data_IF_549344678565
#
_entry.id   IF_549344678565
#
_cell.length_a   1.000
_cell.length_b   1.000
_cell.length_c   1.000
_cell.angle_alpha   90.00
_cell.angle_beta   90.00
_cell.angle_gamma   90.00
#
_symmetry.space_group_name_H-M   'P 1'
#
loop_
_entity.id
_entity.type
_entity.pdbx_description
1 polymer ?
#
# COMPACT_ATOMS: atom_id res chain seq x y z
N UNK A 1 8.81 -2.02 -24.65
CA UNK A 1 8.24 -1.04 -22.91
C UNK A 1 9.05 0.47 -23.23
N UNK A 2 7.92 1.21 -23.50
CA UNK A 2 8.39 2.27 -23.80
C UNK A 2 9.25 3.29 -22.61
N UNK A 3 10.74 3.48 -22.43
CA UNK A 3 11.71 3.95 -21.86
C UNK A 3 11.37 5.28 -21.63
N UNK A 4 11.01 6.07 -22.43
CA UNK A 4 11.15 7.47 -22.62
C UNK A 4 9.49 8.10 -22.06
N UNK A 5 8.35 6.55 -21.77
CA UNK A 5 7.11 7.07 -20.88
C UNK A 5 7.79 6.71 -19.07
N UNK A 6 8.37 5.98 -19.31
CA UNK A 6 8.80 5.81 -17.62
C UNK A 6 9.62 6.58 -17.15
N UNK A 7 11.06 7.35 -17.98
CA UNK A 7 11.52 8.07 -17.37
C UNK A 7 10.05 9.72 -17.14
N UNK A 8 9.95 9.71 -18.05
CA UNK A 8 8.75 11.29 -17.57
C UNK A 8 7.83 11.21 -16.36
N UNK A 9 7.36 9.76 -16.39
CA UNK A 9 6.38 9.89 -15.10
C UNK A 9 7.54 9.79 -13.65
N UNK A 10 8.68 9.28 -13.77
CA UNK A 10 9.38 9.20 -12.69
C UNK A 10 10.11 10.23 -12.73
N UNK A 11 10.12 11.44 -13.62
CA UNK A 11 10.52 12.95 -13.82
C UNK A 11 9.19 13.96 -12.83
N UNK A 12 8.29 13.81 -13.21
CA UNK A 12 6.54 14.20 -12.81
C UNK A 12 6.75 13.52 -11.46
N UNK A 13 6.82 12.44 -10.80
CA UNK A 13 6.78 12.68 -9.40
C UNK A 13 8.08 13.39 -8.66
N UNK A 14 9.28 13.26 -9.18
CA UNK A 14 10.22 13.94 -8.48
C UNK A 14 9.75 15.53 -8.28
N UNK A 15 9.97 15.84 -9.47
CA UNK A 15 8.91 17.07 -9.89
C UNK A 15 7.67 17.77 -8.85
N UNK A 16 6.62 16.57 -8.07
CA UNK A 16 6.03 16.91 -6.99
C UNK A 16 6.64 16.71 -5.80
N UNK A 17 7.70 16.07 -5.62
CA UNK A 17 8.29 16.15 -4.49
C UNK A 17 9.13 17.42 -4.62
N UNK A 18 9.55 18.03 -5.24
CA UNK A 18 10.30 19.32 -4.88
C UNK A 18 9.25 20.38 -4.96
N UNK A 19 8.07 20.44 -5.57
CA UNK A 19 7.14 21.42 -5.12
C UNK A 19 6.50 21.66 -3.72
N UNK A 20 6.73 20.61 -2.98
CA UNK A 20 6.67 20.48 -1.70
C UNK A 20 7.65 20.33 -1.04
N UNK A 21 9.01 20.12 -1.36
CA UNK A 21 10.70 20.31 -0.89
C UNK A 21 11.44 20.48 -1.74
N UNK A 22 11.94 21.84 -1.81
CA UNK A 22 12.50 22.61 -3.43
C UNK A 22 13.89 22.19 -2.84
N UNK A 23 14.27 21.39 -1.56
CA UNK A 23 15.79 22.13 -1.29
C UNK A 23 16.32 20.00 -1.30
N UNK A 24 15.06 19.42 -1.09
CA UNK A 24 15.27 18.00 -1.39
C UNK A 24 16.64 17.48 -1.93
N UNK A 25 17.78 17.08 -2.00
CA UNK A 25 18.96 16.25 -2.40
C UNK A 25 18.25 14.86 -2.75
N UNK A 26 19.32 14.56 -3.66
CA UNK A 26 19.45 13.12 -4.58
C UNK A 26 20.73 12.34 -3.76
N UNK A 27 21.02 12.97 -2.59
CA UNK A 27 21.97 12.18 -1.72
C UNK A 27 21.56 11.54 -0.54
N UNK A 28 22.26 10.63 0.61
CA UNK A 28 21.76 10.21 1.40
C UNK A 28 21.57 10.71 2.53
N UNK A 29 20.37 10.19 3.33
CA UNK A 29 20.01 10.84 4.41
C UNK A 29 18.05 9.99 5.17
N UNK A 30 17.75 10.45 6.11
CA UNK A 30 16.36 10.39 6.16
C UNK A 30 15.31 11.61 5.72
N UNK A 31 14.33 10.80 5.45
CA UNK A 31 13.16 11.81 5.51
C UNK A 31 11.94 11.28 6.47
N UNK A 32 11.08 12.32 6.54
CA UNK A 32 10.07 11.85 7.08
C UNK A 32 8.43 12.98 6.30
N UNK A 33 7.60 11.92 6.08
CA UNK A 33 6.25 12.47 5.71
C UNK A 33 5.75 12.38 7.27
N UNK A 34 5.37 13.70 6.93
CA UNK A 34 4.21 13.78 8.21
C UNK A 34 2.97 14.91 8.37
N UNK A 35 1.95 14.67 9.13
CA UNK A 35 0.60 15.27 9.25
C UNK A 35 -0.22 15.53 10.45
N UNK A 36 -1.16 16.64 10.20
CA UNK A 36 -2.32 16.44 11.36
C UNK A 36 -3.07 16.31 10.88
N UNK A 37 -3.72 15.60 11.02
CA UNK A 37 -5.26 15.35 10.65
C UNK A 37 -6.66 15.90 10.83
N UNK A 38 -7.67 15.65 10.22
CA UNK A 38 -9.04 16.39 10.66
C UNK A 38 -9.16 16.41 12.17
N UNK A 39 -8.93 15.02 13.14
CA UNK A 39 -9.19 15.18 14.12
C UNK A 39 -7.77 16.12 15.32
N UNK A 40 -6.85 16.07 14.84
CA UNK A 40 -5.99 16.95 15.46
C UNK A 40 -4.48 15.69 15.52
N UNK A 41 -5.19 14.42 14.99
CA UNK A 41 -3.99 13.40 15.38
C UNK A 41 -2.41 13.04 14.48
N UNK A 42 -1.49 13.35 15.54
CA UNK A 42 -0.34 13.70 14.95
C UNK A 42 0.24 12.35 14.10
N UNK A 43 0.84 12.27 12.63
CA UNK A 43 0.55 10.71 12.35
C UNK A 43 2.29 11.17 11.25
N UNK A 44 2.96 9.95 11.82
CA UNK A 44 4.11 10.30 10.31
C UNK A 44 5.10 8.95 10.05
N UNK A 45 5.57 9.23 9.16
CA UNK A 45 6.13 8.14 8.26
C UNK A 45 7.84 8.29 8.18
N UNK A 46 8.94 7.66 8.83
CA UNK A 46 9.80 7.78 8.71
C UNK A 46 10.70 7.20 7.79
N UNK A 47 11.78 7.45 6.58
CA UNK A 47 12.25 6.23 6.28
C UNK A 47 14.18 6.77 5.81
N UNK A 48 14.87 6.04 5.98
CA UNK A 48 16.45 6.24 4.83
C UNK A 48 16.32 5.91 3.74
N UNK A 49 17.22 6.48 3.00
CA UNK A 49 17.24 7.03 1.52
C UNK A 49 18.49 6.74 0.85
N UNK A 50 19.39 6.69 0.35
CA UNK A 50 20.75 6.91 -0.57
C UNK A 50 20.28 7.58 -1.34
N UNK A 51 19.00 8.31 -1.98
CA UNK A 51 18.64 9.18 -2.82
C UNK A 51 17.06 9.82 -2.42
N UNK A 52 17.52 10.65 -1.17
CA UNK A 52 16.11 11.33 -0.99
C UNK A 52 15.25 11.76 -1.83
N UNK A 53 15.42 12.38 -2.59
CA UNK A 53 14.29 12.50 -3.44
C UNK A 53 13.88 11.58 -4.52
N UNK A 54 14.48 10.75 -5.40
CA UNK A 54 13.98 9.40 -5.79
C UNK A 54 13.30 8.64 -5.11
N UNK A 55 13.59 8.25 -3.72
CA UNK A 55 13.37 7.24 -2.67
C UNK A 55 11.04 7.91 -2.31
N UNK A 56 11.57 9.52 -2.32
CA UNK A 56 10.61 10.02 -1.60
C UNK A 56 9.52 9.97 -2.89
N UNK A 57 9.83 10.06 -4.15
CA UNK A 57 9.34 9.69 -5.25
C UNK A 57 8.70 8.60 -5.64
N UNK A 58 8.99 7.18 -5.32
CA UNK A 58 8.82 5.80 -5.45
C UNK A 58 7.64 5.79 -4.90
N UNK A 59 7.38 6.75 -3.66
CA UNK A 59 6.30 6.56 -2.48
C UNK A 59 5.20 6.67 -3.06
N UNK A 60 5.29 7.79 -4.23
CA UNK A 60 4.02 7.89 -5.16
C UNK A 60 3.83 6.90 -6.33
N UNK A 61 4.22 5.75 -6.24
CA UNK A 61 4.10 4.83 -7.26
C UNK A 61 3.69 3.59 -6.60
N UNK A 62 4.06 3.26 -5.18
CA UNK A 62 4.14 2.37 -4.42
C UNK A 62 2.69 2.11 -3.99
N UNK A 63 2.36 0.58 -3.72
CA UNK A 63 0.60 0.57 -3.07
C UNK A 63 1.28 -0.30 -1.24
N UNK A 64 2.27 0.94 -0.90
CA UNK A 64 2.65 0.56 0.70
C UNK A 64 1.61 1.28 1.63
N UNK A 65 1.55 0.93 2.63
CA UNK A 65 0.83 1.59 3.92
C UNK A 65 1.16 3.09 3.72
N UNK A 66 2.23 3.66 3.59
CA UNK A 66 2.25 4.71 3.22
C UNK A 66 1.71 5.58 2.24
N UNK A 67 2.07 5.20 0.78
CA UNK A 67 1.60 5.52 -0.71
C UNK A 67 0.45 5.14 -0.73
N UNK A 68 -0.65 4.23 -0.17
CA UNK A 68 -2.12 4.68 -0.11
C UNK A 68 -2.52 5.68 1.06
N UNK A 69 -2.03 6.52 1.89
CA UNK A 69 -2.42 7.46 2.71
C UNK A 69 -1.98 8.55 2.15
N UNK A 70 -0.68 8.55 1.55
CA UNK A 70 0.10 10.20 0.43
C UNK A 70 -1.66 10.00 -0.65
N UNK A 71 -1.90 9.00 -1.40
CA UNK A 71 -2.87 9.42 -2.40
C UNK A 71 -4.01 9.79 -1.72
N UNK A 72 -5.14 9.17 -0.81
CA UNK A 72 -5.56 9.30 -0.10
C UNK A 72 -5.89 10.78 0.32
N UNK A 73 -4.69 11.25 1.08
CA UNK A 73 -4.80 12.55 1.79
C UNK A 73 -4.23 13.95 1.29
N UNK A 74 -3.25 13.39 0.11
CA UNK A 74 -2.56 14.36 -0.73
C UNK A 74 -1.56 15.37 0.04
N UNK A 75 -0.66 16.10 -0.35
CA UNK A 75 0.33 17.02 0.50
C UNK A 75 -0.11 17.95 1.01
N UNK A 76 0.02 19.05 1.93
CA UNK A 76 -0.29 20.00 2.28
C UNK A 76 -0.22 21.23 1.07
N UNK A 77 -1.45 21.84 1.17
CA UNK A 77 -1.84 23.29 0.50
C UNK A 77 -2.40 24.18 1.04
N UNK A 78 -2.19 24.84 0.93
CA UNK A 78 -3.84 25.93 1.23
C UNK A 78 -5.12 25.59 1.88
N UNK A 79 -5.34 25.32 0.25
CA UNK A 79 -6.57 24.29 0.24
C UNK A 79 -6.85 22.84 0.92
N UNK A 80 -5.60 22.40 1.68
CA UNK A 80 -5.36 20.94 1.93
C UNK A 80 -4.47 21.23 3.10
N UNK A 81 -4.95 21.85 4.49
CA UNK A 81 -3.93 22.24 5.64
C UNK A 81 -3.39 20.83 6.39
N UNK A 82 -4.15 19.89 6.10
CA UNK A 82 -4.25 18.60 6.70
C UNK A 82 -3.34 17.93 6.14
N UNK A 83 -3.31 17.92 5.19
CA UNK A 83 -2.23 17.01 3.63
C UNK A 83 -1.17 16.79 5.07
N UNK A 84 -0.02 16.01 3.75
CA UNK A 84 1.08 15.49 4.24
C UNK A 84 2.22 16.51 4.15
N UNK A 85 2.92 16.37 4.87
CA UNK A 85 4.55 17.29 4.76
C UNK A 85 5.58 16.63 4.56
N UNK A 86 6.86 16.92 3.73
CA UNK A 86 8.11 16.50 3.89
C UNK A 86 8.70 17.17 4.32
N UNK A 87 9.69 16.73 5.50
CA UNK A 87 11.21 16.85 6.09
C UNK A 87 12.16 16.14 5.62
N UNK A 88 13.50 16.46 5.39
CA UNK A 88 14.38 15.76 5.22
C UNK A 88 15.90 16.45 6.00
N UNK A 89 16.63 15.39 6.31
CA UNK A 89 17.90 15.49 7.00
C UNK A 89 18.77 14.29 5.60
N UNK A 90 20.00 14.99 5.65
CA UNK A 90 21.10 14.35 5.09
C UNK A 90 22.00 13.87 5.79
N UNK A 91 22.60 12.67 5.97
CA UNK A 91 23.83 11.88 6.73
C UNK A 91 24.25 11.22 5.97
N UNK A 92 25.56 10.55 6.12
CA UNK A 92 26.48 9.39 5.51
C UNK A 92 25.77 8.46 5.27
N UNK A 93 26.42 7.27 4.49
CA UNK A 93 25.41 6.34 4.61
C UNK A 93 25.31 5.63 5.48
N UNK A 94 26.88 5.53 6.17
CA UNK A 94 27.45 4.76 7.72
C UNK A 94 26.34 4.98 8.52
N UNK A 95 25.77 6.24 8.55
CA UNK A 95 25.04 6.81 9.71
C UNK A 95 23.61 6.85 9.59
N UNK A 96 23.00 5.84 8.51
CA UNK A 96 21.74 6.36 8.21
C UNK A 96 20.80 5.14 9.12
N UNK A 97 20.99 3.89 9.53
CA UNK A 97 20.61 2.94 10.10
C UNK A 97 20.09 3.99 11.71
N UNK A 98 20.68 4.17 12.10
CA UNK A 98 21.04 4.75 13.56
C UNK A 98 20.52 6.08 13.53
N UNK A 99 20.61 6.90 12.32
CA UNK A 99 19.64 8.25 12.03
C UNK A 99 18.30 7.65 11.92
N UNK A 100 17.79 6.77 11.49
CA UNK A 100 16.72 6.46 11.23
C UNK A 100 15.72 5.88 12.19
N UNK A 101 16.40 5.21 13.06
CA UNK A 101 15.57 4.96 14.55
C UNK A 101 15.91 6.33 15.55
N UNK A 102 16.97 7.17 15.68
CA UNK A 102 16.92 8.50 16.59
C UNK A 102 15.46 9.24 15.65
N UNK A 103 15.51 9.53 14.35
CA UNK A 103 13.94 10.37 13.81
C UNK A 103 13.01 9.38 14.21
N UNK A 104 12.82 8.39 14.18
CA UNK A 104 11.47 7.71 14.65
C UNK A 104 11.14 7.95 16.31
N UNK A 105 12.02 7.54 17.15
CA UNK A 105 12.17 7.95 18.03
C UNK A 105 11.27 9.48 18.30
N UNK A 106 12.47 10.31 17.87
CA UNK A 106 12.09 11.88 18.26
C UNK A 106 10.50 12.32 17.79
N UNK A 107 10.23 11.12 16.97
CA UNK A 107 8.53 11.55 16.05
C UNK A 107 7.48 11.22 17.29
N UNK A 108 7.78 9.61 17.78
CA UNK A 108 7.41 8.96 18.91
C UNK A 108 6.85 10.07 20.09
N UNK A 109 8.05 10.23 20.35
CA UNK A 109 8.25 11.15 21.83
C UNK A 109 7.46 12.75 21.80
N UNK A 110 7.19 13.18 20.48
CA UNK A 110 6.46 14.57 19.57
C UNK A 110 5.23 14.20 19.94
N UNK A 111 4.93 12.65 20.18
CA UNK A 111 3.20 11.99 20.44
C UNK A 111 2.71 11.57 19.00
N UNK A 112 3.76 11.70 17.94
CA UNK A 112 3.33 11.15 16.20
C UNK A 112 2.72 9.67 16.35
N UNK A 113 1.90 9.40 15.96
CA UNK A 113 1.62 8.43 15.72
C UNK A 113 2.00 7.83 14.16
N UNK A 114 3.09 6.50 14.63
CA UNK A 114 4.06 6.22 13.65
C UNK A 114 3.32 5.34 12.85
N UNK A 115 3.29 5.70 11.03
CA UNK A 115 3.15 4.61 10.04
C UNK A 115 4.29 3.46 9.62
N UNK A 116 5.88 4.01 10.35
CA UNK A 116 6.08 2.89 10.34
C UNK A 116 5.67 1.56 10.64
N UNK A 117 5.77 0.50 10.29
CA UNK A 117 5.27 -1.22 10.27
C UNK A 117 6.23 -1.48 11.55
N UNK A 118 7.85 -1.24 11.19
CA UNK A 118 8.86 -1.65 12.00
C UNK A 118 9.69 -0.28 12.81
N UNK A 119 10.17 -0.51 13.82
CA UNK A 119 11.28 0.23 14.28
C UNK A 119 12.49 -0.58 14.58
N UNK A 120 13.35 -0.44 13.63
CA UNK A 120 14.07 -1.44 13.14
C UNK A 120 15.22 -0.80 11.88
N UNK A 121 16.41 -0.30 12.12
CA UNK A 121 17.24 0.05 10.68
C UNK A 121 17.77 -1.23 9.89
N UNK A 122 18.09 -1.67 8.68
CA UNK A 122 17.99 -2.42 8.17
C UNK A 122 18.82 -3.53 8.52
N UNK A 123 19.70 -3.32 9.53
CA UNK A 123 21.32 -4.44 9.82
C UNK A 123 20.55 -4.76 11.08
N UNK A 124 19.77 -4.64 12.11
CA UNK A 124 19.46 -5.22 13.69
C UNK A 124 18.35 -5.43 14.10
N UNK A 125 17.85 -6.48 13.73
CA UNK A 125 16.84 -6.87 14.80
C UNK A 125 15.34 -5.74 14.78
N UNK A 126 14.27 -6.03 13.74
CA UNK A 126 12.92 -5.26 13.67
C UNK A 126 12.33 -5.66 15.26
N UNK A 127 12.28 -4.57 15.63
CA UNK A 127 11.32 -4.37 16.92
C UNK A 127 10.13 -3.80 15.88
N UNK A 128 8.94 -4.76 16.61
CA UNK A 128 7.95 -4.34 15.65
C UNK A 128 7.02 -3.00 16.35
N UNK A 129 6.89 -2.22 16.28
CA UNK A 129 6.12 -1.40 17.30
C UNK A 129 4.48 -1.05 16.91
N UNK A 130 4.11 -1.67 16.04
CA UNK A 130 2.71 -1.46 15.37
C UNK A 130 1.93 -3.09 15.38
N UNK A 131 0.52 -2.89 15.71
CA UNK A 131 -0.51 -4.05 15.27
C UNK A 131 -0.67 -4.70 14.26
N UNK A 132 0.17 -5.63 14.14
CA UNK A 132 -0.07 -6.69 12.97
C UNK A 132 -1.11 -7.12 12.69
N UNK A 133 -1.98 -6.54 11.81
CA UNK A 133 -2.65 -7.59 10.76
C UNK A 133 -2.39 -8.29 10.35
N UNK A 134 -2.03 -9.67 10.51
CA UNK A 134 -1.44 -10.44 10.24
C UNK A 134 -1.41 -10.79 8.48
N UNK A 135 -0.53 -10.65 7.54
CA UNK A 135 -0.63 -11.44 6.35
C UNK A 135 -1.50 -12.32 6.11
N UNK A 136 -2.57 -12.42 5.58
CA UNK A 136 -3.15 -13.66 5.11
C UNK A 136 -2.38 -14.68 4.51
N UNK A 137 -2.40 -15.60 5.61
CA UNK A 137 -1.74 -16.87 5.62
C UNK A 137 -1.86 -17.42 4.08
N UNK A 138 -1.07 -18.24 3.29
CA UNK A 138 -1.68 -18.85 2.04
C UNK A 138 -2.13 -19.63 1.75
N UNK A 139 -2.96 -20.38 3.00
CA UNK A 139 -4.66 -20.60 3.07
C UNK A 139 -5.67 -19.54 3.19
N UNK A 140 -5.53 -18.24 3.89
CA UNK A 140 -6.04 -17.16 3.68
C UNK A 140 -6.43 -16.28 2.55
N UNK A 141 -5.31 -16.23 1.87
CA UNK A 141 -4.85 -15.72 0.37
C UNK A 141 -5.66 -16.82 -0.42
N UNK A 142 -5.31 -18.00 -0.83
CA UNK A 142 -6.32 -18.58 -1.40
C UNK A 142 -7.57 -18.85 -1.40
N UNK A 143 -8.18 -18.66 -0.07
CA UNK A 143 -10.08 -18.82 0.66
C UNK A 143 -10.24 -17.52 0.18
N UNK A 144 -9.33 -16.26 -0.01
CA UNK A 144 -9.63 -15.06 -0.42
C UNK A 144 -9.64 -14.60 -2.18
N UNK A 145 -9.32 -15.65 -2.81
CA UNK A 145 -9.05 -15.53 -3.87
C UNK A 145 -10.22 -16.67 -4.83
N UNK A 146 -10.53 -17.20 -3.95
CA UNK A 146 -11.75 -18.15 -4.18
C UNK A 146 -12.95 -16.93 -3.95
N UNK A 147 -13.12 -16.80 -3.25
CA UNK A 147 -14.30 -15.70 -2.85
C UNK A 147 -14.54 -14.52 -4.09
N UNK A 148 -13.49 -13.95 -4.33
CA UNK A 148 -13.37 -12.87 -5.34
C UNK A 148 -13.72 -13.37 -6.57
N UNK A 149 -12.97 -14.65 -6.76
CA UNK A 149 -13.31 -15.25 -8.10
C UNK A 149 -15.06 -15.48 -7.91
N UNK A 150 -15.60 -16.01 -7.10
CA UNK A 150 -16.86 -16.18 -7.18
C UNK A 150 -18.06 -15.31 -7.33
N UNK A 151 -17.47 -13.77 -6.98
CA UNK A 151 -18.12 -12.83 -7.31
C UNK A 151 -18.14 -12.04 -8.32
N UNK A 152 -17.04 -12.61 -8.89
CA UNK A 152 -16.79 -11.64 -10.19
C UNK A 152 -17.47 -12.70 -11.40
N UNK A 153 -17.44 -13.96 -11.56
CA UNK A 153 -17.93 -14.80 -11.97
C UNK A 153 -19.34 -15.01 -12.36
N UNK A 154 -19.95 -14.74 -10.83
CA UNK A 154 -21.56 -14.16 -10.78
C UNK A 154 -21.75 -13.36 -11.22
N UNK A 155 -21.14 -12.09 -10.80
CA UNK A 155 -21.35 -10.58 -11.65
C UNK A 155 -21.68 -11.14 -13.11
N UNK A 156 -20.89 -11.39 -13.54
CA UNK A 156 -21.17 -11.56 -15.32
C UNK A 156 -21.49 -12.76 -15.75
N UNK A 157 -22.09 -13.46 -14.95
CA UNK A 157 -23.50 -14.51 -15.28
C UNK A 157 -24.91 -13.73 -14.99
N UNK A 158 -25.20 -13.25 -13.52
CA UNK A 158 -26.18 -12.21 -13.79
C UNK A 158 -26.52 -11.31 -14.34
N UNK A 159 -25.13 -10.73 -15.38
CA UNK A 159 -25.23 -9.68 -15.95
C UNK A 159 -25.37 -10.19 -17.33
N UNK A 160 -25.11 -11.04 -18.38
CA UNK A 160 -24.52 -11.38 -19.22
C UNK A 160 -24.78 -12.78 -19.67
N UNK A 161 -25.22 -14.07 -19.11
CA UNK A 161 -25.21 -14.88 -19.09
C UNK A 161 -26.16 -15.61 -18.82
N UNK A 162 -26.87 -16.68 -19.82
CA UNK A 162 -27.92 -17.77 -18.95
C UNK A 162 -27.32 -19.28 -19.19
N UNK A 163 -26.90 -19.78 -17.61
CA UNK A 163 -26.60 -21.21 -17.52
C UNK A 163 -27.32 -22.01 -17.33
N UNK A 164 -27.19 -23.24 -17.64
CA UNK A 164 -28.25 -23.74 -17.36
C UNK A 164 -27.16 -25.68 -18.52
N UNK A 165 -28.48 -26.50 -17.77
CA UNK A 165 -27.77 -27.97 -18.33
C UNK A 165 -27.91 -27.91 -20.05
N UNK A 166 -27.07 -28.28 -20.46
CA UNK A 166 -27.64 -29.17 -22.36
C UNK A 166 -29.20 -29.88 -22.40
N UNK A 167 -30.00 -29.21 -23.22
CA UNK A 167 -31.03 -29.87 -23.24
C UNK A 167 -30.73 -31.72 -23.13
N UNK A 168 -29.66 -32.13 -24.10
CA UNK A 168 -29.55 -33.53 -24.56
C UNK A 168 -29.28 -34.16 -23.18
N UNK A 169 -28.36 -33.27 -21.62
CA UNK A 169 -28.42 -34.18 -20.66
C UNK A 169 -28.89 -33.80 -19.63
N UNK A 170 -30.50 -33.26 -19.90
CA UNK A 170 -31.30 -32.65 -18.40
C UNK A 170 -31.51 -33.18 -18.01
N UNK A 171 -31.84 -34.75 -17.95
CA UNK A 171 -32.20 -35.99 -17.02
C UNK A 171 -31.23 -36.61 -16.77
N UNK A 172 -29.97 -36.42 -16.92
CA UNK A 172 -28.29 -37.02 -16.35
C UNK A 172 -28.43 -36.29 -15.02
N UNK A 173 -28.27 -37.38 -14.00
CA UNK A 173 -28.04 -36.81 -12.79
C UNK A 173 -26.74 -36.56 -12.91
N UNK A 174 -25.52 -37.21 -13.48
CA UNK A 174 -24.49 -36.61 -13.48
C UNK A 174 -24.25 -35.30 -13.66
N UNK A 175 -24.96 -34.50 -15.04
CA UNK A 175 -24.93 -33.26 -15.22
C UNK A 175 -25.85 -32.20 -14.15
N UNK A 176 -26.90 -32.36 -13.24
CA UNK A 176 -27.85 -32.22 -12.46
C UNK A 176 -26.80 -31.82 -11.24
N UNK A 177 -26.05 -32.98 -10.66
CA UNK A 177 -25.07 -32.99 -9.43
C UNK A 177 -23.66 -31.37 -10.10
N UNK A 178 -23.33 -31.98 -11.44
CA UNK A 178 -22.62 -31.16 -11.77
C UNK A 178 -22.59 -29.47 -11.96
N UNK A 179 -23.69 -29.56 -11.88
CA UNK A 179 -24.29 -27.86 -12.00
C UNK A 179 -24.83 -27.62 -10.49
N UNK A 180 -25.10 -28.08 -9.32
CA UNK A 180 -25.03 -28.09 -8.15
C UNK A 180 -23.47 -27.60 -7.58
N UNK A 181 -22.96 -28.54 -8.23
CA UNK A 181 -21.10 -27.99 -7.67
C UNK A 181 -20.86 -26.73 -8.02
N UNK A 182 -21.52 -26.59 -9.55
CA UNK A 182 -20.92 -25.35 -9.91
C UNK A 182 -21.32 -24.27 -9.00
N UNK A 183 -22.84 -23.92 -9.35
CA UNK A 183 -23.17 -23.25 -7.91
C UNK A 183 -23.09 -23.18 -6.66
N UNK A 184 -22.84 -23.93 -6.02
CA UNK A 184 -21.60 -24.25 -5.12
C UNK A 184 -20.21 -23.36 -5.28
N UNK A 185 -19.55 -23.33 -6.41
CA UNK A 185 -18.66 -22.96 -6.38
C UNK A 185 -18.84 -21.19 -6.69
N UNK A 186 -19.90 -20.61 -6.99
CA UNK A 186 -19.99 -19.50 -7.04
C UNK A 186 -20.85 -18.88 -5.46
N UNK A 187 -20.84 -19.35 -4.86
CA UNK A 187 -21.32 -18.94 -3.81
C UNK A 187 -20.10 -18.49 -2.82
N UNK A 188 -20.34 -17.63 -2.28
CA UNK A 188 -19.06 -17.43 -1.35
C UNK A 188 -19.26 -17.28 0.04
N UNK A 189 -20.60 -18.16 0.51
CA UNK A 189 -20.71 -18.56 1.63
C UNK A 189 -20.01 -20.12 1.56
N UNK A 190 -19.62 -20.76 0.78
CA UNK A 190 -19.49 -21.78 0.53
C UNK A 190 -17.78 -21.77 1.03
N UNK A 191 -17.09 -21.05 1.17
CA UNK A 191 -15.78 -20.52 0.98
C UNK A 191 -15.29 -19.88 2.50
N UNK A 192 -16.42 -19.78 3.25
CA UNK A 192 -16.32 -18.65 4.97
C UNK A 192 -16.10 -20.17 6.24
#
# INVERSE_FOLDING_TARGET
MDYRKVFAIKQERENRIQKICPNIPNSSGIYAFYRIDEAGIRRSYVGQALRLRERCASHLAEYDHIALSLKKHKFYSESNPTGWKLAYRTCPKSELDQKEIETIKAFADKGFQMYNITAGGQSTGKQVTGQYKPPKTYRQGIQQGKITLARELKHIIDTHLDVSIKPEKSSNKVSIKALEKFNNLLDEESYK
#
